data_IF_725988104830
#
_entry.id   IF_725988104830
#
_cell.length_a   1.000
_cell.length_b   1.000
_cell.length_c   1.000
_cell.angle_alpha   90.00
_cell.angle_beta   90.00
_cell.angle_gamma   90.00
#
_symmetry.space_group_name_H-M   'P 1'
#
loop_
_entity.id
_entity.type
_entity.pdbx_description
1 polymer ?
#
# COMPACT_ATOMS: atom_id res chain seq x y z
N UNK A 1 -2.24 -21.15 10.51
CA UNK A 1 -2.41 -21.78 11.83
C UNK A 1 -1.62 -21.36 12.98
N UNK A 2 -0.72 -21.25 12.93
CA UNK A 2 0.26 -19.36 13.67
C UNK A 2 -0.91 -18.73 14.16
N UNK A 3 -1.50 -17.94 13.56
CA UNK A 3 -2.38 -16.99 13.20
C UNK A 3 -3.23 -17.17 14.37
N UNK A 4 -4.07 -18.00 13.73
CA UNK A 4 -5.36 -18.91 14.15
C UNK A 4 -5.01 -19.15 16.10
N UNK A 5 -3.84 -19.64 16.28
CA UNK A 5 -3.46 -19.54 17.86
C UNK A 5 -3.71 -18.39 18.64
N UNK A 6 -2.64 -17.58 17.87
CA UNK A 6 -2.43 -16.39 18.39
C UNK A 6 -3.46 -15.31 18.61
N UNK A 7 -4.40 -15.15 17.84
CA UNK A 7 -5.56 -14.60 17.39
C UNK A 7 -6.74 -15.16 18.99
N UNK A 8 -7.08 -16.19 18.67
CA UNK A 8 -7.83 -17.00 19.97
C UNK A 8 -7.46 -17.14 20.90
N UNK A 9 -5.79 -17.10 21.91
CA UNK A 9 -5.27 -16.60 22.93
C UNK A 9 -5.28 -15.24 23.24
N UNK A 10 -5.22 -14.31 22.40
CA UNK A 10 -5.26 -12.89 22.61
C UNK A 10 -7.03 -12.61 23.26
N UNK A 11 -7.46 -12.98 22.31
CA UNK A 11 -9.29 -13.07 22.41
C UNK A 11 -9.70 -13.80 23.70
N UNK A 12 -9.18 -14.58 23.82
CA UNK A 12 -9.76 -15.55 25.85
C UNK A 12 -9.23 -14.75 26.92
N UNK A 13 -8.15 -13.85 26.81
CA UNK A 13 -7.43 -12.80 27.74
C UNK A 13 -7.43 -13.25 29.20
N UNK A 14 -8.29 -14.60 29.28
CA UNK A 14 -8.36 -15.19 30.71
C UNK A 14 -6.94 -15.51 31.11
N UNK A 15 -6.32 -14.97 32.65
CA UNK A 15 -5.18 -15.46 32.99
C UNK A 15 -4.17 -14.66 32.52
N UNK A 16 -3.95 -14.15 31.30
CA UNK A 16 -2.47 -13.46 30.74
C UNK A 16 -2.50 -11.85 31.50
N UNK A 17 -1.28 -11.72 32.07
CA UNK A 17 -0.54 -10.53 32.33
C UNK A 17 -0.32 -9.84 31.47
N UNK A 18 -0.13 -8.46 31.36
CA UNK A 18 0.08 -7.30 30.51
C UNK A 18 0.99 -7.41 29.39
N UNK A 19 2.30 -7.96 30.38
CA UNK A 19 3.73 -8.58 29.61
C UNK A 19 3.25 -9.52 28.70
N UNK A 20 2.34 -10.60 28.48
CA UNK A 20 2.32 -11.64 28.26
C UNK A 20 0.97 -11.53 26.89
N UNK A 21 0.26 -10.35 26.93
CA UNK A 21 -0.67 -9.53 26.36
C UNK A 21 -0.11 -9.23 24.87
N UNK A 22 0.92 -8.06 25.32
CA UNK A 22 1.60 -7.45 24.47
C UNK A 22 2.61 -8.27 23.35
N UNK A 23 3.58 -9.57 24.42
CA UNK A 23 4.60 -10.56 23.68
C UNK A 23 3.58 -11.14 22.55
N UNK A 24 2.17 -11.74 22.67
CA UNK A 24 1.35 -12.58 22.22
C UNK A 24 0.56 -11.37 20.76
N UNK A 25 0.71 -10.44 21.54
CA UNK A 25 0.52 -8.79 20.16
C UNK A 25 1.57 -8.85 19.37
N UNK A 26 2.55 -8.87 19.73
CA UNK A 26 4.00 -8.75 19.01
C UNK A 26 4.43 -9.84 18.76
N UNK A 27 3.82 -10.99 18.79
CA UNK A 27 4.44 -12.29 17.92
C UNK A 27 3.21 -12.61 16.20
N UNK A 28 1.86 -12.12 17.00
CA UNK A 28 0.71 -11.74 15.93
C UNK A 28 1.37 -10.73 14.87
N UNK A 29 1.85 -9.31 15.25
CA UNK A 29 1.98 -8.41 13.81
C UNK A 29 3.15 -9.37 13.14
N UNK A 30 4.22 -9.75 14.05
CA UNK A 30 5.90 -10.41 13.16
C UNK A 30 5.10 -11.70 12.48
N UNK A 31 4.10 -12.10 12.67
CA UNK A 31 3.43 -13.32 11.98
C UNK A 31 2.81 -12.84 11.10
N UNK A 32 2.27 -11.77 10.56
CA UNK A 32 1.92 -10.96 9.59
C UNK A 32 2.95 -10.69 8.83
N UNK A 33 3.39 -10.23 9.29
CA UNK A 33 4.47 -9.14 8.67
C UNK A 33 5.58 -10.41 7.51
N UNK A 34 5.59 -11.57 8.71
CA UNK A 34 6.21 -13.11 7.63
C UNK A 34 5.76 -12.72 6.70
N UNK A 35 4.21 -13.20 6.12
CA UNK A 35 3.55 -13.55 5.38
C UNK A 35 3.70 -13.05 4.47
N UNK A 36 2.96 -11.20 4.35
CA UNK A 36 3.76 -10.29 3.57
C UNK A 36 4.90 -10.51 2.91
N UNK A 37 5.92 -10.46 3.44
CA UNK A 37 7.11 -10.94 3.17
C UNK A 37 7.14 -12.34 2.46
N UNK A 38 6.88 -13.32 2.69
CA UNK A 38 6.41 -14.87 1.43
C UNK A 38 5.96 -14.08 0.25
N UNK A 39 4.88 -14.02 0.89
CA UNK A 39 4.08 -13.22 -0.61
C UNK A 39 4.44 -12.28 -1.80
N UNK A 40 5.01 -11.10 -1.11
CA UNK A 40 5.92 -10.45 -1.77
C UNK A 40 7.29 -11.50 -2.88
N UNK A 41 7.88 -12.51 -2.00
CA UNK A 41 9.01 -13.34 -2.82
C UNK A 41 8.54 -14.21 -3.71
N UNK A 42 7.37 -15.05 -3.34
CA UNK A 42 6.83 -15.35 -3.97
C UNK A 42 6.13 -14.53 -5.73
N UNK A 43 5.53 -13.61 -5.55
CA UNK A 43 5.04 -12.42 -6.81
C UNK A 43 6.42 -12.21 -7.58
N UNK A 44 7.60 -12.32 -6.84
CA UNK A 44 8.87 -11.50 -7.27
C UNK A 44 9.28 -13.11 -8.25
N UNK A 45 9.10 -14.27 -7.42
CA UNK A 45 9.45 -15.36 -8.10
C UNK A 45 8.75 -16.05 -9.17
N UNK A 46 7.80 -15.34 -9.42
CA UNK A 46 6.43 -15.26 -10.31
C UNK A 46 6.95 -14.85 -11.43
N UNK A 47 7.34 -13.55 -11.25
CA UNK A 47 7.54 -12.65 -12.41
C UNK A 47 8.63 -12.99 -12.95
N UNK A 48 9.60 -13.04 -12.35
CA UNK A 48 11.22 -13.18 -12.55
C UNK A 48 11.31 -14.99 -13.67
N UNK A 49 10.23 -15.92 -13.67
CA UNK A 49 9.42 -16.65 -14.26
C UNK A 49 8.87 -16.54 -15.43
N UNK A 50 8.11 -15.51 -15.30
CA UNK A 50 6.95 -14.95 -16.90
C UNK A 50 5.45 -15.75 -15.95
N UNK A 51 5.38 -15.98 -14.86
CA UNK A 51 4.28 -16.42 -14.56
C UNK A 51 3.20 -15.84 -13.66
N UNK A 52 3.49 -14.26 -13.48
CA UNK A 52 2.87 -13.67 -12.42
C UNK A 52 1.94 -13.76 -13.14
N UNK A 53 0.40 -14.14 -13.24
CA UNK A 53 -0.30 -14.29 -13.79
C UNK A 53 -1.39 -13.01 -12.96
N UNK A 54 -2.00 -11.68 -13.95
CA UNK A 54 -2.62 -10.99 -13.41
C UNK A 54 -4.00 -10.84 -14.16
N UNK A 55 -5.50 -10.91 -13.53
CA UNK A 55 -6.40 -11.05 -13.74
C UNK A 55 -7.41 -9.82 -14.05
N UNK A 56 -7.24 -9.05 -15.41
CA UNK A 56 -8.06 -7.94 -15.55
C UNK A 56 -9.37 -7.51 -16.01
N UNK A 57 -9.93 -6.91 -15.25
CA UNK A 57 -11.37 -7.07 -15.46
C UNK A 57 -11.64 -5.30 -15.28
N UNK A 58 -12.92 -5.39 -16.12
CA UNK A 58 -13.82 -3.71 -15.45
C UNK A 58 -13.91 -3.14 -14.44
N UNK A 59 -12.99 -2.28 -13.50
CA UNK A 59 -13.02 -2.23 -12.40
C UNK A 59 -13.45 -0.64 -12.40
N UNK A 60 -14.23 -0.32 -11.21
CA UNK A 60 -14.74 0.84 -10.76
C UNK A 60 -14.11 1.84 -9.83
N UNK A 61 -13.06 2.72 -10.60
CA UNK A 61 -11.95 3.35 -9.04
C UNK A 61 -12.59 3.25 -8.17
N UNK A 62 -13.72 4.29 -8.61
CA UNK A 62 -14.07 5.50 -6.91
C UNK A 62 -14.76 4.24 -6.25
N UNK A 63 -15.41 3.27 -6.34
CA UNK A 63 -16.04 1.99 -5.64
C UNK A 63 -14.70 1.53 -5.16
N UNK A 64 -13.55 1.03 -5.55
CA UNK A 64 -12.56 0.61 -5.11
C UNK A 64 -11.57 1.13 -4.30
N UNK A 65 -11.43 2.38 -4.25
CA UNK A 65 -11.09 3.56 -3.35
C UNK A 65 -11.85 3.18 -2.33
N UNK A 66 -13.54 3.37 -2.42
CA UNK A 66 -14.02 3.35 -0.99
C UNK A 66 -13.85 2.50 0.01
N UNK A 67 -13.90 1.26 -1.13
CA UNK A 67 -13.85 -0.26 -0.67
C UNK A 67 -11.96 0.33 0.50
N UNK A 68 -11.55 0.46 0.40
CA UNK A 68 -9.74 0.53 0.49
C UNK A 68 -9.86 1.44 1.71
N UNK A 69 -10.51 2.57 1.64
CA UNK A 69 -10.59 3.51 2.42
C UNK A 69 -11.33 2.92 3.91
N UNK A 70 -12.74 2.64 3.94
CA UNK A 70 -13.34 1.64 4.77
C UNK A 70 -12.47 -0.09 5.26
N UNK A 71 -11.40 0.01 4.89
CA UNK A 71 -10.66 -1.22 5.13
C UNK A 71 -9.78 -0.52 5.89
N UNK A 72 -9.31 0.68 6.15
CA UNK A 72 -7.86 0.92 6.52
C UNK A 72 -8.68 2.25 7.70
N UNK A 73 -9.48 2.34 7.92
CA UNK A 73 -10.78 2.74 9.01
C UNK A 73 -10.51 2.58 10.15
N UNK A 74 -10.37 1.08 10.42
CA UNK A 74 -10.40 0.40 11.75
C UNK A 74 -8.43 0.05 11.87
N UNK A 75 -7.69 -0.07 11.09
CA UNK A 75 -6.43 -0.06 11.40
C UNK A 75 -5.73 0.94 11.41
N UNK A 76 -5.84 1.75 11.22
CA UNK A 76 -4.80 3.49 10.76
C UNK A 76 -5.36 4.21 11.66
N UNK A 77 -4.75 5.19 12.92
CA UNK A 77 -4.46 5.94 13.21
C UNK A 77 -5.15 7.13 13.28
N UNK A 78 -5.06 7.10 11.85
CA UNK A 78 -5.24 8.75 11.43
C UNK A 78 -6.21 8.63 10.40
N UNK A 79 -6.81 9.53 10.10
CA UNK A 79 -7.72 9.77 8.66
C UNK A 79 -6.99 9.71 7.36
N UNK A 80 -8.05 8.92 6.52
CA UNK A 80 -7.63 9.41 4.80
C UNK A 80 -8.68 10.08 4.59
N UNK A 81 -8.18 10.80 3.95
CA UNK A 81 -9.05 11.90 2.91
C UNK A 81 -9.36 11.45 1.34
N UNK A 82 -10.58 10.95 1.06
CA UNK A 82 -10.68 10.59 0.08
C UNK A 82 -11.34 11.74 -1.05
N UNK A 83 -10.40 12.06 -2.49
CA UNK A 83 -10.91 13.34 -3.33
C UNK A 83 -11.05 12.45 -4.43
N UNK A 84 -12.65 12.25 -4.68
CA UNK A 84 -13.11 12.00 -6.11
C UNK A 84 -13.46 13.51 -6.72
N UNK A 85 -13.45 12.77 -8.45
CA UNK A 85 -13.79 13.73 -9.19
C UNK A 85 -15.11 14.03 -8.92
N UNK A 86 -15.79 15.38 -9.43
CA UNK A 86 -17.04 15.93 -9.18
C UNK A 86 -17.62 15.26 -10.42
N UNK A 87 -17.27 15.04 -11.40
CA UNK A 87 -18.32 14.95 -12.46
C UNK A 87 -18.33 12.86 -12.06
N UNK A 88 -19.94 12.98 -12.31
CA UNK A 88 -20.17 11.36 -12.31
C UNK A 88 -19.91 10.46 -13.46
N UNK A 89 -19.70 11.04 -14.55
CA UNK A 89 -18.70 10.01 -15.75
C UNK A 89 -17.44 9.70 -15.42
N UNK A 90 -16.58 11.12 -14.68
CA UNK A 90 -15.75 10.13 -14.12
C UNK A 90 -15.35 9.50 -13.29
N UNK A 91 -16.32 10.10 -12.48
CA UNK A 91 -16.58 9.15 -11.07
C UNK A 91 -16.93 7.67 -11.10
N UNK A 92 -17.69 7.27 -12.20
CA UNK A 92 -18.43 5.91 -12.96
C UNK A 92 -17.22 5.31 -13.61
N UNK A 93 -15.98 5.64 -13.95
CA UNK A 93 -15.34 5.54 -14.86
C UNK A 93 -14.36 3.65 -14.74
N UNK A 94 -14.81 3.03 -15.70
CA UNK A 94 -13.84 1.83 -15.05
C UNK A 94 -12.54 1.74 -16.11
N UNK A 95 -12.20 1.00 -15.83
CA UNK A 95 -10.79 0.30 -15.97
C UNK A 95 -10.10 -1.08 -15.89
N UNK A 96 -9.36 -1.44 -17.23
CA UNK A 96 -9.08 -2.31 -17.17
C UNK A 96 -7.79 -3.10 -16.24
N UNK A 97 -8.25 -3.47 -14.96
CA UNK A 97 -7.31 -3.99 -13.83
C UNK A 97 -7.70 -5.26 -12.59
N UNK A 98 -6.40 -6.07 -12.43
CA UNK A 98 -7.07 -6.77 -11.18
C UNK A 98 -7.23 -5.91 -9.95
N UNK A 99 -8.47 -6.18 -9.23
CA UNK A 99 -9.02 -5.86 -8.55
C UNK A 99 -8.85 -6.27 -7.18
N UNK A 100 -7.84 -7.53 -7.45
CA UNK A 100 -7.10 -7.59 -5.71
C UNK A 100 -5.68 -6.92 -5.54
N UNK A 101 -4.95 -7.36 -7.27
CA UNK A 101 -4.02 -6.34 -7.08
C UNK A 101 -3.97 -5.14 -6.98
N UNK A 102 -5.13 -4.22 -7.30
CA UNK A 102 -5.12 -2.66 -7.26
C UNK A 102 -5.66 -2.78 -5.79
N UNK A 103 -5.81 -3.38 -5.19
CA UNK A 103 -6.11 -3.45 -3.77
C UNK A 103 -5.25 -3.27 -2.89
N UNK A 104 -3.84 -4.64 -3.38
CA UNK A 104 -2.63 -5.12 -2.56
C UNK A 104 -2.00 -3.49 -2.59
N UNK A 105 -1.64 -3.03 -4.14
CA UNK A 105 -1.10 -2.06 -4.28
C UNK A 105 -1.36 -0.92 -3.74
N UNK A 106 -2.85 -0.73 -3.66
CA UNK A 106 -3.35 0.76 -2.80
C UNK A 106 -2.75 0.91 -1.04
N UNK A 107 -3.24 -0.42 -0.68
CA UNK A 107 -2.55 -1.05 0.71
C UNK A 107 -1.56 -0.42 1.21
N UNK A 108 -0.54 -1.10 0.54
CA UNK A 108 0.63 -0.85 0.35
C UNK A 108 1.09 0.49 0.59
N UNK A 109 0.76 0.94 -0.07
CA UNK A 109 1.32 2.64 -0.41
C UNK A 109 0.92 3.36 0.62
N UNK A 110 -0.61 2.98 1.10
CA UNK A 110 -1.21 3.25 2.52
C UNK A 110 -0.35 3.09 3.48
N UNK A 111 0.22 2.23 3.53
CA UNK A 111 0.92 1.31 4.78
C UNK A 111 2.21 2.56 4.66
N UNK A 112 2.67 2.31 3.15
CA UNK A 112 3.87 3.52 3.38
C UNK A 112 3.99 4.77 3.93
N UNK A 113 2.56 5.25 3.53
CA UNK A 113 2.12 6.45 4.22
C UNK A 113 2.07 6.85 4.94
N UNK A 114 1.74 6.13 6.24
CA UNK A 114 1.42 5.69 7.22
C UNK A 114 2.44 5.54 8.47
N UNK A 115 3.29 4.77 7.84
CA UNK A 115 4.93 4.58 8.61
C UNK A 115 5.75 5.88 7.85
N UNK A 116 6.01 6.50 7.45
CA UNK A 116 6.56 7.53 6.89
C UNK A 116 6.03 8.88 7.44
N UNK A 117 5.07 9.00 7.95
CA UNK A 117 4.33 10.13 8.22
C UNK A 117 4.11 10.54 9.75
N UNK A 118 4.12 11.44 10.54
CA UNK A 118 3.93 11.85 11.90
C UNK A 118 2.06 11.75 11.57
N UNK A 119 1.98 10.99 13.26
CA UNK A 119 0.55 10.26 13.56
C UNK A 119 -0.55 11.43 13.03
N UNK A 120 -0.19 12.31 13.56
CA UNK A 120 -1.49 13.37 13.14
C UNK A 120 -1.70 13.91 11.61
N UNK A 121 -1.24 13.71 11.02
CA UNK A 121 -0.98 14.29 9.24
C UNK A 121 -2.28 12.81 8.59
N UNK A 122 -3.38 13.74 7.96
CA UNK A 122 -4.06 12.72 7.44
C UNK A 122 -3.29 12.13 5.76
N UNK A 123 -3.44 11.30 5.89
CA UNK A 123 -3.47 10.91 4.25
C UNK A 123 -3.98 10.69 3.32
N UNK A 124 -3.67 11.57 2.11
CA UNK A 124 -4.75 11.77 0.90
C UNK A 124 -4.44 10.64 -0.21
N UNK A 125 -6.29 10.13 -0.46
CA UNK A 125 -6.41 9.55 -1.82
C UNK A 125 -7.30 10.10 -2.88
N UNK A 126 -6.45 10.64 -3.93
CA UNK A 126 -7.19 11.09 -4.58
C UNK A 126 -7.09 10.38 -6.24
N UNK A 127 -8.28 10.63 -7.02
CA UNK A 127 -8.49 10.18 -8.19
C UNK A 127 -8.85 11.51 -8.99
N UNK A 128 -7.80 11.28 -10.22
CA UNK A 128 -7.60 12.41 -11.36
C UNK A 128 -7.70 11.44 -12.73
N UNK A 129 -8.60 11.88 -13.39
CA UNK A 129 -8.92 11.05 -14.63
C UNK A 129 -8.50 11.94 -15.98
N UNK A 130 -8.06 11.80 -16.93
CA UNK A 130 -7.02 12.06 -18.32
C UNK A 130 -8.57 11.79 -19.43
N UNK A 131 -7.73 12.59 -21.01
CA UNK A 131 -8.37 11.64 -21.47
C UNK A 131 -8.06 10.31 -21.77
N UNK A 132 -6.75 9.67 -21.25
CA UNK A 132 -5.79 8.53 -21.80
C UNK A 132 -5.50 8.00 -20.89
N UNK A 133 -5.97 8.15 -19.73
CA UNK A 133 -5.24 7.76 -17.94
C UNK A 133 -6.52 7.77 -16.89
N UNK A 134 -6.49 6.77 -15.94
CA UNK A 134 -6.55 7.23 -14.92
C UNK A 134 -5.60 7.31 -13.61
N UNK A 135 -5.23 8.35 -12.65
CA UNK A 135 -4.56 8.62 -11.65
C UNK A 135 -4.50 8.67 -10.66
N UNK A 136 -4.39 7.99 -9.18
CA UNK A 136 -4.67 7.54 -8.67
C UNK A 136 -3.18 8.10 -7.71
N UNK A 137 -3.42 8.99 -6.37
CA UNK A 137 -2.54 9.64 -6.03
C UNK A 137 -2.78 9.34 -4.29
N UNK A 138 -1.49 8.49 -4.12
CA UNK A 138 -1.88 8.37 -2.36
C UNK A 138 -0.26 9.53 -1.84
N UNK A 139 -0.96 10.48 -1.34
CA UNK A 139 0.18 11.51 -0.62
C UNK A 139 0.21 11.80 1.24
N UNK A 140 1.06 11.78 1.16
CA UNK A 140 1.66 12.07 2.47
C UNK A 140 2.36 12.93 3.00
N UNK A 141 2.29 13.24 4.28
CA UNK A 141 3.02 14.42 4.42
C UNK A 141 4.40 14.07 5.84
N UNK A 142 4.91 13.22 5.49
CA UNK A 142 6.19 12.35 5.88
C UNK A 142 7.25 12.66 5.88
N UNK A 143 8.61 12.06 6.02
CA UNK A 143 10.16 12.37 6.15
C UNK A 143 10.67 12.80 4.55
N UNK A 144 9.17 12.55 3.38
CA UNK A 144 9.98 12.71 2.04
C UNK A 144 10.97 11.96 2.12
N UNK A 145 11.79 11.98 0.65
CA UNK A 145 12.72 10.92 -0.66
C UNK A 145 13.73 11.86 -0.50
N UNK A 146 15.23 11.96 -0.68
CA UNK A 146 15.94 12.51 -1.32
C UNK A 146 16.10 12.46 -2.91
N UNK A 147 16.36 13.25 -3.53
CA UNK A 147 16.07 13.68 -5.22
C UNK A 147 16.48 12.58 -5.70
N UNK A 148 17.92 12.23 -5.10
CA UNK A 148 18.79 11.56 -5.97
C UNK A 148 18.70 9.81 -6.03
N UNK A 149 17.38 9.89 -4.87
CA UNK A 149 17.34 7.97 -4.41
C UNK A 149 15.86 8.45 -5.26
N UNK A 150 14.89 9.16 -5.92
CA UNK A 150 13.69 8.77 -6.32
C UNK A 150 13.80 7.78 -7.34
N UNK A 151 14.72 7.38 -8.37
CA UNK A 151 14.40 6.61 -9.14
C UNK A 151 14.61 5.27 -8.32
N UNK A 152 15.40 4.95 -7.53
CA UNK A 152 15.51 3.74 -6.99
C UNK A 152 15.07 2.84 -5.75
N UNK A 153 13.81 3.73 -5.34
CA UNK A 153 13.37 3.55 -4.27
C UNK A 153 12.15 2.25 -4.71
N UNK A 154 12.06 2.43 -6.05
CA UNK A 154 11.60 0.83 -7.06
C UNK A 154 12.30 -0.27 -6.96
N UNK A 155 13.75 0.04 -6.74
CA UNK A 155 14.35 -1.10 -6.89
C UNK A 155 14.17 -2.25 -5.87
N UNK A 156 14.48 -3.74 -6.06
CA UNK A 156 14.43 -4.87 -4.84
C UNK A 156 15.40 -4.14 -3.66
N UNK A 157 14.80 -4.99 -2.55
CA UNK A 157 15.79 -4.56 -1.15
C UNK A 157 16.43 -3.05 -0.86
N UNK A 158 15.85 -1.72 -1.97
CA UNK A 158 16.19 -0.73 -2.08
C UNK A 158 15.08 0.36 -0.56
N UNK A 159 15.98 1.23 -0.19
CA UNK A 159 15.03 1.95 1.03
C UNK A 159 15.95 3.57 1.23
N UNK A 160 15.35 4.61 1.17
CA UNK A 160 15.99 5.77 0.92
C UNK A 160 16.62 5.57 2.27
N UNK A 161 17.70 6.45 2.12
CA UNK A 161 19.01 6.97 3.27
C UNK A 161 18.23 7.44 4.31
N UNK A 162 17.09 8.44 4.43
CA UNK A 162 16.50 9.00 5.66
C UNK A 162 15.59 8.20 6.33
N UNK A 163 15.51 7.10 5.66
CA UNK A 163 14.33 5.67 6.55
C UNK A 163 14.91 5.31 7.60
N UNK A 164 14.17 4.94 9.35
CA UNK A 164 14.35 4.51 10.04
C UNK A 164 15.03 3.03 9.90
N UNK A 165 16.58 2.84 10.49
CA UNK A 165 16.44 1.57 10.38
C UNK A 165 15.82 0.37 10.26
N UNK A 166 15.36 0.26 11.19
CA UNK A 166 14.20 -0.85 11.71
C UNK A 166 13.03 -1.16 11.07
N UNK A 167 12.54 -0.49 9.59
CA UNK A 167 11.48 -0.32 9.64
C UNK A 167 11.79 -0.96 7.90
N UNK A 168 10.77 -2.19 7.27
CA UNK A 168 10.75 -2.52 6.10
C UNK A 168 11.80 -3.50 5.85
N UNK A 169 11.27 -4.43 4.18
CA UNK A 169 12.29 -5.04 3.81
C UNK A 169 12.97 -4.42 2.43
N UNK A 170 12.19 -3.39 2.17
CA UNK A 170 12.56 -2.71 1.03
C UNK A 170 11.75 -3.07 -0.36
N UNK A 171 10.79 -4.57 -0.24
CA UNK A 171 10.28 -5.47 -1.37
C UNK A 171 8.98 -4.13 -1.31
N UNK A 172 8.37 -3.83 -1.06
CA UNK A 172 7.02 -3.22 -1.26
C UNK A 172 6.98 -2.58 -2.41
N UNK A 173 7.48 -1.77 -2.86
CA UNK A 173 7.46 -0.38 -3.49
C UNK A 173 8.34 -1.07 -5.03
N UNK A 174 9.12 -2.31 -4.73
CA UNK A 174 9.17 -3.02 -5.88
C UNK A 174 8.16 -3.93 -6.72
N UNK A 175 7.17 -4.72 -5.56
CA UNK A 175 5.98 -5.20 -5.65
C UNK A 175 4.67 -3.98 -6.33
N UNK A 176 5.21 -3.09 -5.53
CA UNK A 176 3.67 -1.74 -6.27
C UNK A 176 4.25 -1.92 -7.59
N UNK A 177 5.21 -1.23 -7.86
CA UNK A 177 5.37 -1.42 -9.59
C UNK A 177 5.31 -2.16 -10.82
N UNK A 178 5.40 -3.76 -10.00
CA UNK A 178 5.79 -4.73 -10.58
C UNK A 178 4.38 -5.57 -11.11
N UNK A 179 3.23 -5.18 -9.78
CA UNK A 179 1.69 -5.39 -9.69
C UNK A 179 1.34 -4.26 -10.73
N UNK A 180 1.75 -3.23 -10.90
CA UNK A 180 1.15 -1.48 -11.74
C UNK A 180 1.41 -1.72 -13.34
N UNK A 181 2.55 -2.49 -13.60
CA UNK A 181 3.32 -2.78 -14.87
C UNK A 181 2.48 -3.89 -15.50
N UNK A 182 2.42 -5.18 -14.24
CA UNK A 182 1.39 -6.24 -14.98
C UNK A 182 0.21 -6.38 -15.44
N UNK A 183 -0.59 -4.74 -14.63
CA UNK A 183 -1.59 -4.24 -15.15
C UNK A 183 -2.03 -3.49 -16.06
N UNK A 184 -0.33 -2.90 -16.88
CA UNK A 184 -0.59 -2.14 -18.12
C UNK A 184 -0.11 -0.91 -18.01
N UNK A 185 0.17 -0.65 -16.14
CA UNK A 185 -0.12 1.04 -15.81
C UNK A 185 1.67 1.37 -15.98
N UNK A 186 1.72 2.16 -14.97
CA UNK A 186 2.49 2.82 -14.36
C UNK A 186 3.01 3.51 -13.01
N UNK A 187 4.11 3.33 -11.86
CA UNK A 187 4.03 3.93 -10.61
C UNK A 187 5.02 5.48 -10.75
N UNK A 188 4.57 6.34 -11.01
CA UNK A 188 5.31 7.41 -10.20
C UNK A 188 5.70 8.15 -8.92
N UNK A 189 6.35 9.06 -8.44
CA UNK A 189 6.71 9.19 -7.35
C UNK A 189 7.28 10.98 -7.85
N UNK A 190 7.09 11.57 -6.34
CA UNK A 190 7.46 12.84 -6.59
C UNK A 190 7.44 13.18 -4.82
N UNK A 191 8.33 13.67 -4.54
CA UNK A 191 8.65 13.94 -2.99
C UNK A 191 9.62 15.19 -2.75
N UNK A 192 9.40 15.47 -1.41
CA UNK A 192 10.24 16.39 -1.24
C UNK A 192 10.78 16.15 0.33
N UNK A 193 12.25 16.51 0.12
CA UNK A 193 12.19 15.90 1.92
C UNK A 193 12.00 17.05 3.39
N UNK A 194 11.30 16.20 3.87
CA UNK A 194 10.40 16.87 5.28
C UNK A 194 8.92 17.64 4.63
N UNK A 195 8.55 17.58 3.56
CA UNK A 195 7.50 18.16 2.64
C UNK A 195 6.32 16.80 2.37
N UNK A 196 6.71 15.23 2.67
CA UNK A 196 6.44 14.57 2.37
C UNK A 196 6.32 13.74 0.81
N UNK A 197 5.49 12.46 0.29
CA UNK A 197 5.35 12.15 -0.93
C UNK A 197 4.32 11.92 -1.78
N UNK A 198 4.39 11.93 -2.72
CA UNK A 198 3.07 11.39 -3.60
C UNK A 198 3.18 10.74 -4.51
N UNK A 199 2.79 9.54 -4.38
CA UNK A 199 2.89 7.66 -5.37
C UNK A 199 1.93 7.94 -6.05
N UNK A 200 2.00 7.85 -7.36
CA UNK A 200 0.95 8.29 -8.46
C UNK A 200 0.66 6.60 -9.32
N UNK A 201 0.12 6.14 -8.79
CA UNK A 201 -0.57 4.94 -9.88
C UNK A 201 -1.29 5.54 -11.23
N UNK A 202 -0.59 4.55 -12.45
CA UNK A 202 -1.40 5.79 -13.62
C UNK A 202 -1.53 4.23 -14.57
N UNK A 203 -3.34 4.37 -14.71
CA UNK A 203 -3.76 2.91 -15.23
C UNK A 203 -4.87 3.54 -16.66
N UNK A 204 -4.46 2.69 -17.81
CA UNK A 204 -4.25 3.19 -18.90
C UNK A 204 -6.41 3.05 -19.27
N UNK A 205 -6.82 4.11 -20.06
CA UNK A 205 -7.95 4.47 -19.75
C UNK A 205 -8.57 3.25 -21.35
#
# INVERSE_FOLDING_TARGET
IVQGYLQRTIRRQDNLSDAQLKGLQTAEEESIRMRHLLDDLLDLSRSDSGRLEIDNEPVQLSTQLEQVVDLTRNTLARPIELNLPDDNHLRNLEVDADPARLRQVLLDLIENADKYSPPQRPIQLALRVTDTAARIDVIDQGIGIPEEELQQVFDRFQRASNAPQKTGSGLGLSIVKLLVEGMGGSIEVRSQLNQGSCFTVVLPR
#
